data_IF_671476482941
#
_entry.id   IF_671476482941
#
_cell.length_a   1.000
_cell.length_b   1.000
_cell.length_c   1.000
_cell.angle_alpha   90.00
_cell.angle_beta   90.00
_cell.angle_gamma   90.00
#
_symmetry.space_group_name_H-M   'P 1'
#
loop_
_entity.id
_entity.type
_entity.pdbx_description
1 polymer ?
#
# COMPACT_ATOMS: atom_id res chain seq x y z
N UNK A 1 14.22 15.14 -12.45
CA UNK A 1 14.94 13.16 -12.54
C UNK A 1 13.32 12.73 -13.66
N UNK A 2 12.86 12.77 -14.42
CA UNK A 2 11.78 11.88 -14.97
C UNK A 2 12.00 10.74 -15.15
N UNK A 3 11.38 10.09 -14.45
CA UNK A 3 11.15 8.63 -14.41
C UNK A 3 10.56 8.45 -15.86
N UNK A 4 11.02 7.36 -16.58
CA UNK A 4 10.65 7.06 -17.65
C UNK A 4 9.58 5.79 -17.75
N UNK A 5 8.23 6.83 -17.61
CA UNK A 5 6.85 5.87 -17.23
C UNK A 5 6.84 4.34 -18.29
N UNK A 6 7.44 4.18 -19.04
CA UNK A 6 6.81 3.19 -20.36
C UNK A 6 7.77 1.75 -19.73
N UNK A 7 8.65 1.95 -18.73
CA UNK A 7 8.75 0.32 -18.38
C UNK A 7 7.72 -0.74 -17.32
N UNK A 8 6.65 -1.30 -18.63
CA UNK A 8 5.77 -2.20 -17.88
C UNK A 8 6.52 -3.20 -17.28
N UNK A 9 6.38 -3.77 -15.92
CA UNK A 9 7.35 -4.23 -15.14
C UNK A 9 7.43 -5.77 -16.24
N UNK A 10 8.30 -6.19 -16.02
CA UNK A 10 8.77 -7.63 -16.88
C UNK A 10 8.86 -8.34 -15.79
N UNK A 11 7.32 -9.35 -16.57
CA UNK A 11 7.38 -10.64 -15.22
C UNK A 11 4.94 -10.64 -15.11
N UNK A 12 4.61 -9.90 -15.46
CA UNK A 12 3.24 -10.39 -15.24
C UNK A 12 2.67 -11.28 -16.40
N UNK A 13 1.60 -12.00 -15.59
CA UNK A 13 1.43 -13.17 -16.44
C UNK A 13 0.57 -12.87 -17.94
N UNK A 14 1.51 -12.96 -18.97
CA UNK A 14 1.25 -12.77 -20.34
C UNK A 14 -0.49 -13.38 -20.54
N UNK A 15 -0.67 -14.74 -19.83
CA UNK A 15 -2.09 -15.54 -19.76
C UNK A 15 -3.16 -14.83 -18.59
N UNK A 16 -4.06 -14.20 -19.43
CA UNK A 16 -5.00 -13.53 -18.88
C UNK A 16 -6.69 -14.78 -18.55
N UNK A 17 -6.30 -16.05 -18.63
CA UNK A 17 -7.57 -16.90 -19.24
C UNK A 17 -7.71 -17.43 -17.65
N UNK A 18 -7.10 -17.67 -16.59
CA UNK A 18 -7.31 -17.99 -15.44
C UNK A 18 -7.57 -16.50 -14.56
N UNK A 19 -7.33 -15.20 -14.90
CA UNK A 19 -7.71 -14.39 -14.30
C UNK A 19 -8.91 -13.88 -14.26
N UNK A 20 -9.50 -13.28 -15.98
CA UNK A 20 -10.47 -13.28 -16.34
C UNK A 20 -12.06 -14.09 -16.09
N UNK A 21 -12.52 -14.31 -15.20
CA UNK A 21 -13.62 -14.46 -15.22
C UNK A 21 -15.17 -14.21 -16.10
N UNK A 22 -15.49 -12.75 -16.42
CA UNK A 22 -16.45 -12.69 -16.78
C UNK A 22 -16.57 -12.67 -18.48
N UNK A 23 -15.12 -12.56 -19.13
CA UNK A 23 -15.02 -12.45 -20.49
C UNK A 23 -15.65 -13.76 -21.00
N UNK A 24 -17.02 -14.04 -21.66
CA UNK A 24 -16.97 -15.11 -22.52
C UNK A 24 -15.77 -16.07 -23.21
N UNK A 25 -16.07 -16.93 -23.50
CA UNK A 25 -15.17 -17.67 -23.83
C UNK A 25 -13.76 -17.06 -23.36
N UNK A 26 -13.55 -17.48 -22.03
CA UNK A 26 -11.88 -16.85 -21.94
C UNK A 26 -10.94 -17.38 -22.39
N UNK A 27 -11.12 -18.50 -22.46
CA UNK A 27 -10.11 -19.42 -23.19
C UNK A 27 -9.17 -19.10 -24.24
N UNK A 28 -10.15 -18.35 -25.87
CA UNK A 28 -9.74 -17.67 -26.34
C UNK A 28 -9.61 -16.42 -26.44
N UNK A 29 -11.19 -15.55 -25.48
CA UNK A 29 -10.80 -14.11 -25.40
C UNK A 29 -9.89 -13.28 -24.35
N UNK A 30 -10.02 -14.40 -23.40
CA UNK A 30 -9.34 -13.34 -22.62
C UNK A 30 -8.01 -12.85 -22.61
N UNK A 31 -7.04 -13.50 -23.83
CA UNK A 31 -6.00 -13.23 -24.17
C UNK A 31 -5.83 -12.21 -25.47
N UNK A 32 -6.78 -11.90 -25.88
CA UNK A 32 -7.34 -11.37 -27.11
C UNK A 32 -6.99 -9.90 -27.26
N UNK A 33 -6.18 -9.08 -28.13
CA UNK A 33 -5.71 -7.89 -27.91
C UNK A 33 -6.64 -6.79 -27.56
N UNK A 34 -8.03 -7.25 -28.24
CA UNK A 34 -9.12 -6.09 -28.33
C UNK A 34 -9.48 -6.21 -26.82
N UNK A 35 -9.01 -7.25 -26.21
CA UNK A 35 -9.53 -7.76 -24.66
C UNK A 35 -9.10 -6.65 -23.48
N UNK A 36 -7.48 -6.90 -24.10
CA UNK A 36 -6.58 -6.39 -22.92
C UNK A 36 -6.58 -4.89 -23.56
N UNK A 37 -6.55 -4.14 -24.53
CA UNK A 37 -7.29 -3.04 -24.75
C UNK A 37 -8.12 -2.41 -24.10
N UNK A 38 -9.11 -3.09 -24.12
CA UNK A 38 -10.23 -2.42 -23.29
C UNK A 38 -10.29 -1.99 -21.76
N UNK A 39 -9.21 -3.49 -20.96
CA UNK A 39 -9.24 -3.26 -20.03
C UNK A 39 -8.06 -2.29 -19.63
N UNK A 40 -7.23 -2.30 -20.65
CA UNK A 40 -5.76 -0.85 -20.10
C UNK A 40 -6.59 0.26 -20.59
N UNK A 41 -7.68 0.56 -21.60
CA UNK A 41 -8.66 2.00 -21.86
C UNK A 41 -9.23 1.94 -20.33
N UNK A 42 -9.73 1.25 -19.45
CA UNK A 42 -10.52 1.09 -18.20
C UNK A 42 -9.45 1.53 -17.48
N UNK A 43 -8.06 0.91 -17.29
CA UNK A 43 -7.63 1.35 -16.09
C UNK A 43 -6.58 2.94 -16.23
N UNK A 44 -6.72 3.25 -17.68
CA UNK A 44 -6.01 4.84 -18.02
C UNK A 44 -7.48 5.83 -17.49
N UNK A 45 -8.53 5.57 -17.54
CA UNK A 45 -9.64 6.46 -17.33
C UNK A 45 -9.60 6.09 -15.95
N UNK A 46 -9.75 5.38 -14.75
CA UNK A 46 -9.70 5.31 -13.51
C UNK A 46 -8.76 6.26 -12.98
N UNK A 47 -7.35 6.02 -14.01
CA UNK A 47 -6.27 6.52 -13.65
C UNK A 47 -6.33 8.26 -13.65
N UNK A 48 -6.75 8.60 -15.27
CA UNK A 48 -7.11 10.08 -15.34
C UNK A 48 -7.97 10.48 -14.02
N UNK A 49 -9.06 9.93 -14.07
CA UNK A 49 -9.81 10.35 -12.51
C UNK A 49 -9.03 10.53 -11.18
N UNK A 50 -8.60 9.33 -11.35
CA UNK A 50 -7.39 9.67 -9.96
C UNK A 50 -6.49 10.19 -9.71
N UNK A 51 -5.76 11.02 -10.76
CA UNK A 51 -4.58 11.78 -10.45
C UNK A 51 -4.81 13.11 -11.33
N UNK A 52 -6.09 13.45 -11.72
CA UNK A 52 -6.63 14.65 -11.86
C UNK A 52 -6.94 15.35 -11.02
N UNK A 53 -7.71 14.89 -9.93
CA UNK A 53 -7.72 15.38 -8.18
C UNK A 53 -6.43 15.29 -7.70
N UNK A 54 -5.91 14.66 -7.18
CA UNK A 54 -4.50 14.82 -7.05
C UNK A 54 -3.21 16.21 -7.70
N UNK A 55 -3.77 17.04 -8.83
CA UNK A 55 -2.69 18.25 -8.94
C UNK A 55 -3.69 19.35 -9.29
N UNK A 56 -5.13 19.37 -8.91
CA UNK A 56 -5.84 20.16 -8.99
C UNK A 56 -5.77 21.42 -8.98
N UNK A 57 -6.06 22.37 -9.88
CA UNK A 57 -5.72 24.33 -9.81
C UNK A 57 -7.19 24.52 -8.92
N UNK A 58 -7.12 25.54 -7.70
CA UNK A 58 -8.02 25.55 -6.60
C UNK A 58 -9.30 26.43 -7.49
N UNK A 59 -10.47 25.45 -7.73
CA UNK A 59 -11.70 25.77 -8.56
C UNK A 59 -12.50 24.99 -9.15
N UNK A 60 -11.67 23.25 -9.63
CA UNK A 60 -12.31 22.32 -10.12
C UNK A 60 -13.13 21.50 -9.28
N UNK A 61 -14.45 21.23 -9.31
CA UNK A 61 -15.81 20.30 -8.92
C UNK A 61 -14.73 18.98 -9.07
N UNK A 62 -14.77 18.39 -8.02
CA UNK A 62 -14.49 16.93 -7.46
C UNK A 62 -15.21 16.60 -8.26
N UNK A 63 -14.40 15.10 -8.81
CA UNK A 63 -15.45 13.95 -9.32
C UNK A 63 -16.44 13.44 -8.33
N UNK A 64 -17.99 13.77 -8.20
CA UNK A 64 -18.51 12.98 -7.19
C UNK A 64 -18.04 11.75 -7.17
N UNK A 65 -18.28 10.94 -6.19
CA UNK A 65 -17.95 9.58 -5.93
C UNK A 65 -19.22 8.63 -6.45
N UNK A 66 -20.21 8.74 -7.23
CA UNK A 66 -20.58 7.99 -7.82
C UNK A 66 -20.60 8.19 -8.81
N UNK A 67 -20.08 9.14 -9.45
CA UNK A 67 -19.48 9.45 -11.12
C UNK A 67 -18.14 8.58 -10.91
N UNK A 68 -17.08 8.28 -10.00
CA UNK A 68 -15.99 7.56 -9.95
C UNK A 68 -15.72 6.42 -11.40
N UNK A 69 -16.99 5.37 -10.71
CA UNK A 69 -17.36 4.19 -11.82
C UNK A 69 -18.17 4.73 -13.25
N UNK A 70 -18.98 5.82 -12.87
CA UNK A 70 -19.95 5.88 -13.89
C UNK A 70 -18.53 6.57 -15.21
N UNK A 71 -17.52 7.35 -14.80
CA UNK A 71 -16.48 7.76 -15.86
C UNK A 71 -16.05 6.11 -16.42
N UNK A 72 -16.05 5.00 -16.28
CA UNK A 72 -15.85 3.36 -16.79
C UNK A 72 -17.14 2.89 -17.53
N UNK A 73 -18.02 3.73 -17.64
CA UNK A 73 -18.99 3.34 -18.90
C UNK A 73 -18.18 2.87 -20.33
N UNK A 74 -19.38 1.83 -20.56
CA UNK A 74 -18.91 1.23 -21.85
C UNK A 74 -18.17 1.80 -23.01
N UNK A 75 -19.26 2.86 -23.19
CA UNK A 75 -18.92 4.15 -24.31
C UNK A 75 -17.30 4.63 -24.19
N UNK A 76 -17.24 5.54 -22.98
CA UNK A 76 -16.00 6.07 -22.54
C UNK A 76 -15.16 4.71 -22.89
N UNK A 77 -15.42 3.41 -22.57
CA UNK A 77 -14.07 2.43 -22.49
C UNK A 77 -13.24 2.22 -24.16
N UNK A 78 -14.78 2.04 -24.98
CA UNK A 78 -14.65 2.25 -26.28
C UNK A 78 -13.70 3.38 -26.63
N UNK A 79 -14.09 4.42 -26.42
CA UNK A 79 -13.79 5.65 -27.19
C UNK A 79 -12.35 5.74 -26.88
N UNK A 80 -12.01 5.74 -25.51
CA UNK A 80 -10.81 5.52 -25.00
C UNK A 80 -9.91 4.90 -25.54
N UNK A 81 -10.43 3.58 -26.23
CA UNK A 81 -9.46 2.41 -26.77
C UNK A 81 -9.12 2.47 -27.99
N UNK A 82 -10.20 3.29 -28.59
CA UNK A 82 -10.28 3.51 -30.12
C UNK A 82 -9.16 4.32 -30.22
N UNK A 83 -9.44 5.22 -29.42
CA UNK A 83 -7.58 6.76 -29.68
C UNK A 83 -6.85 6.01 -29.23
N UNK A 84 -6.43 4.82 -28.62
CA UNK A 84 -5.00 4.55 -28.12
C UNK A 84 -4.91 2.78 -29.29
N UNK A 85 -5.77 2.97 -30.15
CA UNK A 85 -5.21 1.48 -30.76
C UNK A 85 -4.54 1.73 -32.05
N UNK A 86 -3.47 1.02 -31.73
CA UNK A 86 -2.26 1.05 -32.89
C UNK A 86 -2.31 -0.94 -32.91
N UNK A 87 -3.01 -1.20 -34.25
CA UNK A 87 -3.08 -2.87 -34.04
C UNK A 87 -1.67 -3.20 -35.03
N UNK A 88 -1.27 -4.34 -34.39
CA UNK A 88 0.22 -4.71 -34.95
C UNK A 88 -0.44 -5.65 -36.06
N UNK A 89 0.52 -5.00 -36.88
CA UNK A 89 0.01 -5.20 -38.45
C UNK A 89 -0.69 -4.54 -39.57
N UNK A 90 -1.36 -3.03 -39.01
CA UNK A 90 -1.55 -2.02 -39.91
C UNK A 90 -3.06 -2.14 -40.21
N UNK A 91 -3.84 -3.21 -39.81
CA UNK A 91 -5.43 -3.58 -40.56
C UNK A 91 -6.06 -2.87 -39.20
N UNK A 92 -6.64 -1.57 -38.88
CA UNK A 92 -7.33 -0.89 -37.85
C UNK A 92 -8.61 -1.29 -37.89
N UNK A 93 -8.83 -2.73 -37.16
CA UNK A 93 -10.03 -3.19 -36.62
C UNK A 93 -10.74 -2.14 -35.65
N UNK A 94 -11.99 -1.66 -35.82
CA UNK A 94 -12.26 -0.68 -35.23
C UNK A 94 -12.80 -1.40 -33.77
N UNK A 95 -12.04 -0.68 -32.90
CA UNK A 95 -12.82 -1.07 -31.07
C UNK A 95 -14.63 -0.10 -31.34
N UNK A 96 -15.13 -1.33 -31.11
CA UNK A 96 -16.63 -0.96 -31.16
C UNK A 96 -17.59 -1.77 -29.95
N UNK A 97 -18.68 -0.72 -29.65
CA UNK A 97 -19.16 -1.28 -28.76
C UNK A 97 -20.32 -2.98 -28.95
N UNK A 98 -19.79 -2.83 -29.97
CA UNK A 98 -20.10 -4.52 -30.41
C UNK A 98 -19.52 -5.54 -29.55
N UNK A 99 -18.13 -5.10 -29.92
CA UNK A 99 -16.87 -5.98 -29.64
C UNK A 99 -16.49 -5.84 -28.22
N UNK A 100 -17.01 -4.74 -27.91
CA UNK A 100 -16.91 -4.53 -25.65
C UNK A 100 -18.26 -6.20 -25.50
N UNK A 101 -19.42 -5.80 -26.20
CA UNK A 101 -20.80 -6.81 -25.65
C UNK A 101 -20.48 -8.35 -26.02
N UNK A 102 -20.14 -8.41 -27.37
CA UNK A 102 -18.79 -9.73 -27.18
C UNK A 102 -18.39 -10.55 -26.05
N UNK A 103 -17.64 -9.57 -25.80
CA UNK A 103 -16.96 -10.11 -24.43
C UNK A 103 -17.72 -10.17 -23.04
N UNK A 104 -17.95 -9.11 -22.70
CA UNK A 104 -18.48 -8.48 -21.31
C UNK A 104 -20.37 -8.68 -21.48
N UNK A 105 -20.73 -9.34 -21.25
CA UNK A 105 -22.43 -9.31 -21.23
C UNK A 105 -23.01 -8.02 -20.06
N UNK A 106 -22.07 -7.44 -19.33
CA UNK A 106 -22.77 -6.39 -18.33
C UNK A 106 -21.79 -5.54 -18.12
N UNK A 107 -21.87 -4.25 -17.39
CA UNK A 107 -20.78 -3.25 -17.48
C UNK A 107 -20.28 -3.96 -16.09
N UNK A 108 -21.11 -4.57 -15.24
CA UNK A 108 -20.55 -5.01 -13.70
C UNK A 108 -19.39 -6.33 -14.01
N UNK A 109 -19.64 -7.07 -14.69
CA UNK A 109 -18.86 -8.08 -15.11
C UNK A 109 -17.28 -7.44 -16.04
N UNK A 110 -17.46 -6.39 -16.81
CA UNK A 110 -16.70 -5.72 -17.28
C UNK A 110 -15.10 -5.12 -15.99
N UNK A 111 -15.92 -4.53 -15.17
CA UNK A 111 -15.82 -3.76 -13.50
C UNK A 111 -14.97 -4.51 -12.92
N UNK A 112 -15.27 -5.79 -12.70
CA UNK A 112 -15.14 -7.40 -11.96
C UNK A 112 -13.85 -7.45 -12.88
N UNK A 113 -13.80 -7.94 -14.19
CA UNK A 113 -12.61 -8.40 -14.39
C UNK A 113 -11.31 -7.19 -14.83
N UNK A 114 -11.65 -5.89 -14.77
CA UNK A 114 -10.99 -4.51 -15.09
C UNK A 114 -10.31 -4.48 -13.29
N UNK A 115 -11.02 -4.79 -11.85
CA UNK A 115 -10.55 -4.59 -11.09
C UNK A 115 -9.19 -5.34 -10.85
N UNK A 116 -9.93 -7.01 -10.96
CA UNK A 116 -8.80 -8.19 -11.12
C UNK A 116 -7.43 -8.02 -12.09
N UNK A 117 -7.48 -7.45 -13.40
CA UNK A 117 -6.32 -7.19 -14.03
C UNK A 117 -5.80 -6.06 -13.47
N UNK A 118 -6.43 -4.98 -13.04
CA UNK A 118 -5.62 -3.88 -12.35
C UNK A 118 -4.81 -4.11 -10.88
N UNK A 119 -5.06 -4.77 -10.24
CA UNK A 119 -4.20 -5.22 -9.29
C UNK A 119 -3.42 -6.75 -9.22
N UNK A 120 -3.01 -7.18 -10.73
CA UNK A 120 -1.92 -7.92 -11.27
C UNK A 120 -0.55 -7.34 -11.24
N UNK A 121 -0.72 -5.89 -11.08
CA UNK A 121 0.37 -5.65 -11.28
C UNK A 121 1.10 -5.66 -9.42
N UNK A 122 0.09 -5.61 -8.70
CA UNK A 122 0.79 -5.99 -7.25
C UNK A 122 0.97 -6.98 -7.48
N UNK A 123 0.98 -8.31 -7.35
CA UNK A 123 1.29 -9.44 -7.42
C UNK A 123 2.54 -9.57 -7.82
N UNK A 124 2.93 -8.81 -9.11
CA UNK A 124 4.74 -8.59 -9.40
C UNK A 124 5.32 -8.34 -8.88
N UNK A 125 5.42 -7.83 -7.67
CA UNK A 125 5.75 -6.32 -6.99
C UNK A 125 6.68 -6.86 -5.50
N UNK A 126 7.65 -7.89 -6.21
CA UNK A 126 8.19 -8.65 -4.91
C UNK A 126 9.91 -7.96 -4.80
N UNK A 127 9.99 -6.90 -5.75
CA UNK A 127 10.82 -6.18 -5.49
C UNK A 127 11.34 -4.91 -4.44
N UNK A 128 10.07 -5.04 -3.57
CA UNK A 128 10.11 -3.30 -2.57
C UNK A 128 10.66 -4.44 -1.18
N UNK A 129 10.60 -5.26 -0.89
CA UNK A 129 11.25 -6.24 0.08
C UNK A 129 13.07 -6.05 -0.09
N UNK A 130 13.37 -6.62 -1.80
CA UNK A 130 15.10 -6.92 -1.73
C UNK A 130 15.57 -5.73 -1.52
N UNK A 131 14.55 -4.31 -2.31
CA UNK A 131 14.98 -3.19 -1.53
C UNK A 131 15.44 -2.56 -0.97
N UNK A 132 14.63 -2.72 0.27
CA UNK A 132 14.58 -2.42 1.67
C UNK A 132 16.01 -3.38 2.33
N UNK A 133 16.18 -4.32 2.20
CA UNK A 133 17.38 -5.51 2.53
C UNK A 133 18.43 -4.43 1.54
N UNK A 134 18.60 -4.64 0.20
CA UNK A 134 19.79 -3.62 -0.07
C UNK A 134 20.48 -2.24 1.10
N UNK A 135 19.57 -1.60 1.62
CA UNK A 135 19.22 -0.55 2.56
C UNK A 135 19.60 -0.42 3.57
N UNK A 136 18.96 -1.88 4.11
CA UNK A 136 19.17 -2.14 5.12
C UNK A 136 20.99 -2.83 5.81
N UNK A 137 21.09 -3.20 5.00
CA UNK A 137 22.38 -4.38 5.05
C UNK A 137 23.65 -3.85 4.13
N UNK A 138 23.41 -3.02 2.79
CA UNK A 138 24.93 -2.89 1.78
C UNK A 138 25.23 -1.78 2.88
N UNK A 139 26.72 -1.45 2.89
CA UNK A 139 27.71 -0.67 3.59
C UNK A 139 27.97 0.12 2.56
N UNK A 140 27.44 1.44 2.39
CA UNK A 140 27.85 2.49 1.87
C UNK A 140 29.77 2.57 2.13
N UNK A 141 30.24 2.25 1.48
CA UNK A 141 31.48 2.37 1.55
C UNK A 141 32.19 3.58 2.04
N UNK A 142 31.74 4.62 1.83
CA UNK A 142 31.96 5.99 1.02
C UNK A 142 31.19 7.08 2.31
N UNK A 143 29.93 6.90 3.00
CA UNK A 143 29.00 7.55 4.02
C UNK A 143 29.26 6.22 5.23
N UNK A 144 29.99 6.91 6.28
CA UNK A 144 29.81 6.21 7.40
C UNK A 144 28.68 6.10 8.11
N UNK A 145 28.61 4.86 8.45
CA UNK A 145 27.86 4.23 9.05
C UNK A 145 26.43 4.74 9.51
N UNK A 146 25.42 5.13 8.90
CA UNK A 146 24.12 5.72 9.09
C UNK A 146 23.96 4.74 10.39
N UNK A 147 23.08 5.11 11.45
CA UNK A 147 22.81 4.32 12.48
C UNK A 147 21.06 3.77 12.01
N UNK A 148 21.25 2.49 12.82
CA UNK A 148 20.48 1.38 12.26
C UNK A 148 18.57 2.02 12.14
N UNK A 149 18.63 3.39 12.91
CA UNK A 149 17.45 4.22 12.70
C UNK A 149 17.44 4.87 12.19
N UNK A 150 18.37 5.48 11.21
CA UNK A 150 18.24 6.37 9.95
C UNK A 150 18.31 5.46 8.44
N UNK A 151 18.42 3.91 8.34
CA UNK A 151 18.08 3.20 7.95
C UNK A 151 16.88 2.57 7.99
N UNK A 152 16.05 2.80 8.92
CA UNK A 152 14.58 2.33 8.76
C UNK A 152 13.52 3.76 8.71
N UNK A 153 14.07 5.08 9.14
CA UNK A 153 13.53 6.21 8.61
C UNK A 153 13.55 6.48 6.95
N UNK A 154 14.85 5.74 5.95
CA UNK A 154 15.09 6.02 5.01
C UNK A 154 13.81 5.04 4.47
N UNK A 155 14.14 3.63 5.04
CA UNK A 155 13.24 2.83 4.18
C UNK A 155 11.47 2.97 4.48
N UNK A 156 11.33 2.96 5.12
CA UNK A 156 9.50 3.98 5.44
C UNK A 156 9.28 4.79 5.03
N UNK A 157 9.99 5.97 4.79
CA UNK A 157 9.88 7.04 4.04
C UNK A 157 9.63 6.71 2.86
N UNK A 158 10.96 6.04 2.09
CA UNK A 158 10.64 5.28 0.54
C UNK A 158 9.58 4.94 0.45
N UNK A 159 9.01 4.02 0.85
CA UNK A 159 7.81 3.21 1.07
C UNK A 159 6.59 4.37 1.11
N UNK A 160 6.43 4.94 2.08
CA UNK A 160 5.22 6.14 1.71
C UNK A 160 5.45 6.74 0.44
N UNK A 161 6.57 7.11 0.02
CA UNK A 161 6.67 8.05 -1.35
C UNK A 161 6.24 6.86 -2.05
N UNK A 162 6.79 5.71 -2.16
CA UNK A 162 6.54 4.86 -3.50
C UNK A 162 4.85 4.23 -3.47
N UNK A 163 4.17 3.79 -2.74
CA UNK A 163 2.89 3.80 -2.08
C UNK A 163 1.77 4.65 -2.77
N UNK A 164 2.15 5.84 -2.03
CA UNK A 164 1.28 7.47 -2.39
C UNK A 164 1.47 7.75 -4.00
N UNK A 165 2.75 7.60 -4.54
CA UNK A 165 2.84 7.18 -6.09
C UNK A 165 2.16 6.37 -7.18
N UNK A 166 2.09 4.86 -6.35
CA UNK A 166 1.61 3.68 -7.03
C UNK A 166 0.34 3.71 -7.42
N UNK A 167 -0.23 4.16 -8.43
CA UNK A 167 -1.55 4.32 -9.46
C UNK A 167 -1.94 2.40 -9.11
N UNK A 168 -1.19 1.35 -8.95
CA UNK A 168 -1.95 0.11 -8.63
C UNK A 168 -2.57 0.07 -7.16
N UNK A 169 -1.64 0.40 -6.45
CA UNK A 169 -1.73 1.12 -4.99
C UNK A 169 -3.42 1.67 -4.73
N UNK A 170 -3.12 2.81 -5.18
CA UNK A 170 -4.73 3.51 -5.38
C UNK A 170 -5.69 3.16 -6.20
N UNK A 171 -5.39 1.89 -6.86
CA UNK A 171 -6.98 1.30 -7.36
C UNK A 171 -7.15 0.56 -6.45
N UNK A 172 -6.12 -0.27 -5.82
CA UNK A 172 -6.57 -1.25 -4.95
C UNK A 172 -7.29 -0.95 -3.84
N UNK A 173 -6.87 0.40 -3.20
CA UNK A 173 -7.85 1.10 -2.29
C UNK A 173 -9.22 1.52 -2.64
N UNK A 174 -9.30 1.56 -3.87
CA UNK A 174 -10.70 1.53 -4.35
C UNK A 174 -11.59 0.83 -4.41
N UNK A 175 -10.94 -0.76 -4.95
CA UNK A 175 -12.15 -1.75 -5.24
C UNK A 175 -12.07 -2.40 -3.55
N UNK A 176 -10.76 -1.68 -3.24
CA UNK A 176 -11.26 -2.55 -1.59
C UNK A 176 -12.25 -1.88 -1.18
N UNK A 177 -12.39 -0.83 -1.16
CA UNK A 177 -13.98 0.43 -0.21
C UNK A 177 -14.67 -0.14 -1.18
N UNK A 178 -14.97 -0.47 -2.84
CA UNK A 178 -16.51 -0.67 -3.40
C UNK A 178 -16.43 -2.07 -3.61
N UNK A 179 -15.72 -2.85 -3.79
CA UNK A 179 -16.17 -4.02 -4.29
C UNK A 179 -15.41 -5.36 -3.75
N UNK A 180 -14.92 -4.60 -2.42
CA UNK A 180 -14.83 -6.00 -1.09
C UNK A 180 -16.12 -7.05 -1.00
N UNK A 181 -17.28 -6.96 -1.56
CA UNK A 181 -18.50 -7.57 -0.95
C UNK A 181 -18.78 -8.35 -2.60
N UNK A 182 -17.46 -8.31 -3.27
CA UNK A 182 -17.95 -9.23 -4.66
C UNK A 182 -16.91 -10.40 -4.14
N UNK A 183 -17.42 -11.42 -4.19
CA UNK A 183 -16.26 -12.75 -3.83
C UNK A 183 -14.91 -12.82 -4.57
N UNK A 184 -15.33 -12.47 -6.26
CA UNK A 184 -14.33 -12.88 -6.72
C UNK A 184 -12.79 -11.58 -7.04
N UNK A 185 -13.36 -10.40 -6.65
CA UNK A 185 -12.53 -9.20 -6.14
C UNK A 185 -12.21 -9.33 -4.66
N UNK A 186 -12.71 -9.80 -4.06
CA UNK A 186 -12.29 -10.14 -2.72
C UNK A 186 -11.09 -10.94 -2.53
N UNK A 187 -11.67 -12.00 -3.26
CA UNK A 187 -10.13 -12.93 -3.49
C UNK A 187 -9.02 -12.23 -4.43
N UNK A 188 -8.94 -11.59 -5.08
CA UNK A 188 -8.00 -11.17 -5.43
C UNK A 188 -7.28 -10.07 -4.79
N UNK A 189 -7.88 -9.15 -4.45
CA UNK A 189 -7.19 -8.24 -3.17
C UNK A 189 -6.58 -9.30 -1.87
N UNK A 190 -7.18 -10.52 -1.46
CA UNK A 190 -6.56 -11.33 -0.78
C UNK A 190 -5.25 -11.94 -1.11
N UNK A 191 -5.14 -12.43 -2.28
CA UNK A 191 -4.47 -12.85 -2.98
C UNK A 191 -2.49 -11.83 -2.78
N UNK A 192 -3.15 -10.61 -3.53
CA UNK A 192 -2.67 -9.34 -3.35
C UNK A 192 -1.74 -8.54 -2.01
N UNK A 193 -2.55 -9.14 -1.20
CA UNK A 193 -2.01 -8.45 0.36
C UNK A 193 -1.47 -10.23 0.97
N UNK A 194 -1.69 -10.99 0.77
CA UNK A 194 -0.86 -12.45 0.88
C UNK A 194 0.52 -12.27 0.45
N UNK A 195 0.73 -11.81 -0.55
CA UNK A 195 1.96 -11.88 -1.39
C UNK A 195 2.47 -10.81 -1.40
N UNK A 196 2.26 -9.64 -1.18
CA UNK A 196 2.69 -8.63 -0.15
C UNK A 196 3.40 -9.27 1.62
N UNK A 197 2.22 -9.22 1.96
CA UNK A 197 3.06 -9.52 3.45
C UNK A 197 3.97 -11.07 3.47
N UNK A 198 3.97 -12.08 2.72
CA UNK A 198 5.05 -12.95 2.34
C UNK A 198 6.36 -12.30 2.23
N UNK A 199 6.27 -11.38 1.03
CA UNK A 199 7.41 -10.75 0.95
C UNK A 199 8.26 -10.27 2.00
N UNK A 200 7.62 -9.63 2.89
CA UNK A 200 8.38 -8.65 4.13
C UNK A 200 8.45 -9.73 5.01
N UNK A 201 7.70 -10.31 5.30
CA UNK A 201 7.93 -11.30 6.10
C UNK A 201 8.97 -12.05 6.26
N UNK A 202 9.21 -12.47 4.74
CA UNK A 202 11.03 -13.12 4.67
C UNK A 202 11.50 -12.08 4.73
N UNK A 203 11.64 -10.57 4.24
CA UNK A 203 12.78 -9.81 4.55
C UNK A 203 12.85 -9.72 6.09
N UNK A 204 12.00 -9.54 6.87
CA UNK A 204 11.94 -9.60 8.45
C UNK A 204 12.57 -10.65 8.87
N UNK A 205 12.17 -11.61 8.59
CA UNK A 205 12.74 -12.79 9.41
C UNK A 205 14.79 -12.89 9.36
N UNK A 206 14.80 -12.46 7.75
CA UNK A 206 16.13 -12.33 7.47
C UNK A 206 16.90 -11.18 8.08
N UNK A 207 16.34 -9.91 8.67
CA UNK A 207 16.62 -9.41 9.03
C UNK A 207 17.23 -9.29 10.86
N UNK A 208 16.34 -9.80 10.80
CA UNK A 208 16.32 -10.10 12.87
C UNK A 208 17.22 -11.67 13.35
N UNK A 209 17.64 -12.51 11.82
CA UNK A 209 18.35 -13.24 12.08
C UNK A 209 19.95 -12.68 11.51
N UNK A 210 20.12 -11.86 10.68
CA UNK A 210 21.13 -10.87 11.25
C UNK A 210 21.80 -10.19 12.14
N UNK A 211 20.91 -9.29 13.00
CA UNK A 211 20.85 -8.44 13.47
C UNK A 211 20.89 -9.06 14.89
N UNK A 212 20.76 -10.71 15.16
CA UNK A 212 20.66 -11.40 16.21
C UNK A 212 19.16 -11.06 17.34
N UNK A 213 18.36 -10.62 16.41
CA UNK A 213 16.75 -10.16 17.57
C UNK A 213 16.22 -11.52 17.35
N UNK A 214 15.37 -11.40 18.60
CA UNK A 214 14.17 -12.63 18.77
C UNK A 214 13.16 -12.11 18.81
N UNK A 215 11.79 -12.27 18.15
CA UNK A 215 10.40 -12.22 18.59
C UNK A 215 10.14 -13.03 19.63
N UNK A 216 9.39 -12.17 20.80
CA UNK A 216 8.43 -12.33 21.75
C UNK A 216 7.96 -14.09 21.64
N UNK A 217 7.80 -14.59 22.31
CA UNK A 217 7.35 -16.07 22.25
C UNK A 217 5.80 -16.19 22.35
N UNK A 218 5.10 -15.21 22.68
CA UNK A 218 3.68 -15.18 21.65
C UNK A 218 3.10 -14.13 20.57
N UNK A 219 4.41 -14.11 20.19
CA UNK A 219 4.45 -13.29 18.62
C UNK A 219 5.04 -13.82 17.38
N UNK A 220 4.08 -14.43 16.30
CA UNK A 220 4.69 -14.41 15.01
C UNK A 220 5.20 -14.07 13.92
N UNK A 221 5.67 -14.38 13.08
CA UNK A 221 6.33 -13.85 11.64
C UNK A 221 5.25 -12.52 11.37
N UNK A 222 4.25 -13.62 11.18
CA UNK A 222 2.82 -13.04 10.28
C UNK A 222 2.05 -12.36 11.45
N UNK A 223 2.18 -11.76 12.30
CA UNK A 223 1.78 -11.45 13.22
C UNK A 223 2.88 -9.83 13.01
N UNK A 224 3.64 -9.70 12.71
CA UNK A 224 4.84 -8.77 12.63
C UNK A 224 4.44 -8.32 11.32
N UNK A 225 4.50 -8.86 10.48
CA UNK A 225 4.16 -8.71 8.92
C UNK A 225 3.00 -7.55 9.05
N UNK A 226 1.96 -8.28 9.61
CA UNK A 226 0.51 -7.67 9.40
C UNK A 226 0.49 -6.06 10.07
N UNK A 227 0.54 -6.25 11.10
CA UNK A 227 0.80 -5.08 11.78
C UNK A 227 1.77 -3.85 11.44
N UNK A 228 2.95 -4.04 10.69
CA UNK A 228 3.33 -3.24 10.06
C UNK A 228 2.88 -3.00 8.39
N UNK A 229 2.51 -4.27 7.81
CA UNK A 229 1.79 -4.13 6.68
C UNK A 229 0.28 -3.13 7.04
N UNK A 230 -0.18 -3.15 7.96
CA UNK A 230 -1.52 -2.33 8.28
C UNK A 230 -0.95 -0.76 8.76
N UNK A 231 0.03 -0.95 9.51
CA UNK A 231 0.59 0.16 9.63
C UNK A 231 0.99 1.53 8.05
N UNK A 232 1.76 0.69 7.24
CA UNK A 232 1.83 0.99 6.43
C UNK A 232 0.66 1.56 5.62
N UNK A 233 -0.20 0.70 5.34
CA UNK A 233 -1.46 1.31 4.45
C UNK A 233 -2.30 2.70 4.97
N UNK A 234 -2.15 2.40 6.53
CA UNK A 234 -2.99 3.58 7.48
C UNK A 234 -2.39 4.78 7.24
N UNK A 235 -0.47 5.08 7.37
CA UNK A 235 0.11 5.98 7.13
C UNK A 235 0.06 6.77 5.33
N UNK A 236 0.04 5.62 4.69
CA UNK A 236 0.26 6.12 3.12
C UNK A 236 -1.33 6.52 2.38
N UNK A 237 -2.53 6.05 3.34
CA UNK A 237 -3.94 6.76 3.01
C UNK A 237 -3.92 8.24 3.40
N UNK A 238 -3.47 8.35 4.79
CA UNK A 238 -3.26 9.63 5.45
C UNK A 238 -2.43 10.44 4.58
N UNK A 239 -1.13 9.92 4.06
CA UNK A 239 -0.38 10.86 2.91
C UNK A 239 -1.26 11.33 1.46
N UNK A 240 -2.40 10.31 1.31
CA UNK A 240 -3.36 10.95 0.46
C UNK A 240 -4.40 11.08 0.22
N UNK A 241 -4.14 12.30 1.38
CA UNK A 241 -5.09 13.08 2.09
C UNK A 241 -4.30 14.23 1.58
N UNK A 242 -5.16 15.68 1.19
CA UNK A 242 -4.41 17.26 1.19
C UNK A 242 -3.94 17.46 3.02
N UNK A 243 -3.19 18.16 2.37
CA UNK A 243 -1.70 18.92 4.02
C UNK A 243 -2.92 19.70 4.44
N UNK A 244 -3.71 19.66 5.54
CA UNK A 244 -4.32 20.20 6.33
C UNK A 244 -2.82 21.06 7.28
N UNK A 245 -2.93 22.32 7.03
CA UNK A 245 -1.85 23.02 7.83
C UNK A 245 -1.75 23.39 9.46
N UNK A 246 -2.59 22.52 10.18
CA UNK A 246 -2.92 22.31 11.40
C UNK A 246 -1.94 21.23 11.99
N UNK A 247 -1.90 19.94 11.12
CA UNK A 247 -0.78 18.96 11.70
C UNK A 247 0.25 19.23 11.47
N UNK A 248 0.76 18.96 12.82
CA UNK A 248 2.40 19.54 12.82
C UNK A 248 3.09 18.88 12.16
N UNK A 249 4.06 19.10 12.02
CA UNK A 249 5.13 18.37 11.20
C UNK A 249 5.61 17.07 11.61
N UNK A 250 6.33 16.72 13.34
CA UNK A 250 6.35 15.64 13.97
C UNK A 250 4.63 14.45 13.96
N UNK A 251 3.70 15.19 13.13
CA UNK A 251 2.58 13.92 13.16
C UNK A 251 2.48 13.37 11.41
N UNK A 252 3.02 14.84 10.61
CA UNK A 252 3.02 14.45 9.35
C UNK A 252 3.06 13.16 8.78
N UNK A 253 2.55 12.38 8.03
CA UNK A 253 3.01 11.19 7.20
C UNK A 253 4.69 11.37 6.57
N UNK A 254 4.19 12.23 6.12
CA UNK A 254 5.71 12.42 5.65
C UNK A 254 6.22 14.18 6.19
N UNK A 255 8.16 14.29 5.93
CA UNK A 255 8.28 15.07 6.43
C UNK A 255 9.41 15.77 4.95
N UNK A 256 9.22 16.80 4.45
CA UNK A 256 10.04 17.05 3.08
C UNK A 256 11.22 17.55 3.52
N UNK A 257 11.30 18.17 4.67
CA UNK A 257 12.87 18.87 4.95
C UNK A 257 13.41 17.92 5.84
N UNK A 258 13.46 16.59 5.81
CA UNK A 258 14.11 15.31 6.34
C UNK A 258 13.40 13.91 5.85
N UNK A 259 14.20 13.06 5.47
CA UNK A 259 13.71 11.99 4.78
C UNK A 259 12.83 10.66 6.20
N UNK A 260 12.32 11.90 7.10
CA UNK A 260 11.52 11.01 8.11
C UNK A 260 9.83 10.79 7.84
N UNK A 261 9.60 9.97 8.45
CA UNK A 261 7.89 9.76 8.55
C UNK A 261 7.33 9.40 9.27
N UNK A 262 6.30 9.54 9.39
CA UNK A 262 4.99 8.71 10.71
C UNK A 262 5.38 7.14 10.79
N UNK A 263 5.40 6.73 9.64
CA UNK A 263 5.36 5.14 9.27
C UNK A 263 7.10 4.79 10.18
N UNK A 264 8.25 4.93 10.29
CA UNK A 264 9.52 5.14 11.06
C UNK A 264 9.11 4.72 12.55
N UNK A 265 8.37 5.65 12.63
CA UNK A 265 8.16 5.79 14.17
C UNK A 265 7.34 5.19 14.84
N UNK A 266 6.53 4.30 14.24
CA UNK A 266 5.29 3.33 13.98
C UNK A 266 6.02 2.11 14.11
N UNK A 267 6.67 1.68 12.80
CA UNK A 267 7.50 0.74 12.77
C UNK A 267 8.91 0.01 13.84
N UNK A 268 9.74 1.37 14.45
CA UNK A 268 10.32 1.05 15.33
C UNK A 268 9.94 0.64 16.26
N UNK A 269 8.31 1.14 16.78
CA UNK A 269 7.49 1.11 18.13
C UNK A 269 7.43 -0.03 18.26
N UNK A 270 6.60 -0.99 16.68
CA UNK A 270 6.35 -2.05 16.58
C UNK A 270 7.58 -2.90 16.59
N UNK A 271 8.75 -2.99 16.20
CA UNK A 271 9.58 -3.44 16.42
C UNK A 271 10.52 -3.96 17.62
N UNK A 272 10.28 -2.75 18.57
CA UNK A 272 10.92 -2.58 19.87
C UNK A 272 9.88 -3.78 20.91
N UNK A 273 8.31 -3.24 20.50
CA UNK A 273 7.67 -4.31 21.22
C UNK A 273 7.16 -5.46 21.17
N UNK A 274 7.43 -5.68 19.43
CA UNK A 274 7.42 -7.25 19.19
C UNK A 274 8.86 -8.12 19.37
N UNK A 275 10.07 -7.13 19.94
CA UNK A 275 11.06 -7.79 19.78
C UNK A 275 11.72 -8.56 21.49
N UNK A 276 11.84 -9.30 21.59
CA UNK A 276 12.05 -10.28 23.23
C UNK A 276 13.61 -9.54 23.41
N UNK A 277 13.60 -8.69 24.34
CA UNK A 277 14.99 -8.03 25.08
C UNK A 277 15.72 -9.34 25.94
N UNK A 278 15.85 -10.46 25.42
CA UNK A 278 16.19 -11.30 26.24
C UNK A 278 15.53 -12.25 28.09
N UNK A 279 14.33 -11.10 28.02
CA UNK A 279 13.84 -11.61 29.70
C UNK A 279 12.83 -13.30 28.75
N UNK A 280 12.30 -12.90 27.57
CA UNK A 280 11.33 -14.30 27.53
C UNK A 280 10.18 -14.33 27.78
N UNK A 281 9.83 -12.97 28.30
CA UNK A 281 8.48 -12.69 28.25
C UNK A 281 7.50 -12.34 27.28
N UNK A 282 6.08 -12.55 27.07
CA UNK A 282 5.41 -12.43 26.33
C UNK A 282 4.92 -10.98 26.36
N UNK A 283 4.26 -10.62 25.13
CA UNK A 283 4.10 -9.34 25.05
C UNK A 283 2.75 -8.85 25.90
N UNK A 284 1.72 -9.70 26.03
CA UNK A 284 1.16 -9.43 27.19
C UNK A 284 1.19 -9.02 28.16
N UNK A 285 2.36 -9.39 28.82
CA UNK A 285 2.70 -9.92 30.36
C UNK A 285 3.88 -8.43 30.21
N UNK A 286 4.48 -8.29 29.35
CA UNK A 286 5.01 -6.96 29.30
C UNK A 286 4.25 -5.61 29.38
N UNK A 287 3.08 -5.90 28.28
CA UNK A 287 2.44 -4.22 28.63
C UNK A 287 2.20 -4.44 29.96
N UNK A 288 1.48 -5.49 30.61
CA UNK A 288 0.54 -5.61 32.23
C UNK A 288 2.22 -5.26 33.10
N UNK A 289 2.93 -5.24 32.66
CA UNK A 289 4.00 -4.49 33.86
C UNK A 289 4.28 -3.64 33.20
N UNK A 290 3.85 -2.66 32.24
CA UNK A 290 3.92 -1.02 32.22
C UNK A 290 2.76 -0.26 32.56
N UNK A 291 1.82 -0.92 32.88
CA UNK A 291 0.58 -0.84 33.39
C UNK A 291 0.43 -1.14 34.79
N UNK A 292 1.80 -1.55 35.34
CA UNK A 292 1.83 -1.50 37.05
C UNK A 292 2.63 -1.21 37.23
N UNK A 293 3.34 0.03 36.47
CA UNK A 293 3.82 1.31 37.35
C UNK A 293 3.54 1.92 38.54
N UNK A 294 4.60 1.79 39.34
CA UNK A 294 4.12 2.08 40.54
C UNK A 294 3.43 3.26 40.71
N UNK A 295 2.55 3.66 41.72
CA UNK A 295 1.66 5.22 41.78
C UNK A 295 3.04 5.74 42.17
N UNK A 296 3.02 6.93 41.26
CA UNK A 296 4.65 7.78 41.68
C UNK A 296 4.56 7.93 42.92
N UNK A 297 6.06 8.37 43.55
CA UNK A 297 6.83 8.25 44.84
C UNK A 297 5.46 8.86 45.69
N UNK A 298 5.31 7.97 46.62
CA UNK A 298 4.56 7.84 48.20
C UNK A 298 4.44 9.30 48.61
N UNK A 299 4.10 10.41 48.81
CA UNK A 299 4.42 11.82 49.11
C UNK A 299 4.79 11.29 50.50
N UNK A 300 6.26 11.20 50.54
CA UNK A 300 7.56 10.77 51.94
C UNK A 300 6.92 12.03 53.12
N UNK A 301 5.99 11.86 53.52
CA UNK A 301 5.74 12.41 54.74
C UNK A 301 5.89 13.90 55.25
N UNK A 302 4.69 14.63 54.82
CA UNK A 302 4.44 15.81 55.83
C UNK A 302 4.42 15.61 57.14
N UNK A 303 6.10 15.39 57.82
CA UNK A 303 6.13 15.53 59.18
C UNK A 303 5.09 16.81 59.61
N UNK A 304 4.50 16.19 60.82
CA UNK A 304 4.04 17.34 61.85
C UNK A 304 5.38 17.90 62.88
N UNK A 305 5.25 19.23 62.05
CA UNK A 305 5.96 19.81 63.06
C UNK A 305 5.17 20.80 63.82
N UNK A 306 4.41 20.45 64.60
CA UNK A 306 3.80 21.08 65.86
C UNK A 306 4.61 22.04 66.67
N UNK A 307 4.62 23.19 66.34
CA UNK A 307 5.30 24.18 67.82
C UNK A 307 4.02 24.66 68.11
N UNK A 308 4.00 24.97 68.87
CA UNK A 308 2.66 25.68 69.91
C UNK A 308 3.30 27.28 70.00
N UNK A 309 2.60 27.90 69.52
CA UNK A 309 2.94 29.67 69.92
C UNK A 309 2.14 29.75 71.07
N UNK A 310 2.86 29.80 72.05
CA UNK A 310 2.44 30.48 73.40
C UNK A 310 2.77 32.35 73.78
N UNK A 311 1.85 32.98 73.76
CA UNK A 311 1.86 34.30 74.09
C UNK A 311 1.68 35.01 73.54
#
# INVERSE_FOLDING_TARGET
MTIDERQVPQGLPEDLSDLLSEVRHADVLANDPCTREFLQAGERLLHDVLVRDAEDKPGRARVPFDELLACVSRRQVVDEAEGSWTRPGGKAGKLTESAFRYRWNTQAGFLRDLAIYSLRSRLATPGQAGKAASLLFETDTDSGHGAFDEKIDCIAYREVLNLKNNKAFRLQMIFQAILAHDDQVADALRRVDQAHVAAWKEFYADAFARLGLRLRPDVSWDDLAHALHAATEGVVFQALLPETRHVPPSARPLDHDKPTSLLAKIAMAIIIAFTDPGDGEPLRDAVRQLARLPDGPAQAGAGQTGRPFSR
#
